data_IF_744168490358
#
_entry.id   IF_744168490358
#
_cell.length_a   1.000
_cell.length_b   1.000
_cell.length_c   1.000
_cell.angle_alpha   90.00
_cell.angle_beta   90.00
_cell.angle_gamma   90.00
#
_symmetry.space_group_name_H-M   'P 1'
#
loop_
_entity.id
_entity.type
_entity.pdbx_description
1 polymer ?
#
# COMPACT_ATOMS: atom_id res chain seq x y z
N UNK A 1 -1.16 11.99 -15.10
CA UNK A 1 -1.55 10.87 -14.75
C UNK A 1 -0.31 9.69 -14.04
N UNK A 2 -0.20 9.92 -13.41
CA UNK A 2 1.30 9.00 -12.46
C UNK A 2 1.82 7.79 -12.85
N UNK A 3 3.07 7.73 -12.75
CA UNK A 3 3.49 6.21 -13.04
C UNK A 3 3.57 5.43 -11.90
N UNK A 4 2.78 6.28 -10.67
CA UNK A 4 2.79 5.48 -9.12
C UNK A 4 0.87 4.85 -10.12
N UNK A 5 -0.23 5.17 -11.04
CA UNK A 5 -1.21 4.92 -11.15
C UNK A 5 -1.25 3.63 -12.28
N UNK A 6 -0.07 3.58 -12.86
CA UNK A 6 0.64 2.58 -13.98
C UNK A 6 0.55 1.19 -13.21
N UNK A 7 2.00 1.64 -12.10
CA UNK A 7 2.07 0.72 -11.00
C UNK A 7 0.88 -0.15 -10.44
N UNK A 8 0.10 0.82 -9.79
CA UNK A 8 -0.77 0.09 -9.51
C UNK A 8 -1.94 -0.46 -10.23
N UNK A 9 -2.10 0.25 -11.33
CA UNK A 9 -3.21 -0.98 -12.59
C UNK A 9 -2.42 -2.52 -13.16
N UNK A 10 -1.13 -2.21 -12.98
CA UNK A 10 -0.03 -3.37 -12.85
C UNK A 10 -0.51 -4.15 -12.55
N UNK A 11 -0.42 -3.95 -10.74
CA UNK A 11 0.00 -5.04 -10.10
C UNK A 11 -1.91 -5.64 -10.05
N UNK A 12 -2.77 -5.04 -10.19
CA UNK A 12 -4.28 -5.77 -10.96
C UNK A 12 -4.04 -6.25 -11.74
N UNK A 13 -3.12 -6.14 -12.91
CA UNK A 13 -3.53 -7.10 -13.73
C UNK A 13 -2.64 -8.37 -14.14
N UNK A 14 -1.36 -8.54 -12.90
CA UNK A 14 -0.92 -10.06 -12.98
C UNK A 14 -1.54 -10.30 -11.98
N UNK A 15 -2.37 -9.77 -10.68
CA UNK A 15 -2.94 -10.64 -10.25
C UNK A 15 -4.35 -11.11 -10.78
N UNK A 16 -4.84 -10.91 -11.74
CA UNK A 16 -6.16 -11.46 -12.68
C UNK A 16 -5.74 -12.21 -13.50
N UNK A 17 -4.18 -12.38 -13.89
CA UNK A 17 -3.66 -13.87 -14.75
C UNK A 17 -4.14 -15.19 -13.93
N UNK A 18 -2.93 -15.35 -12.74
CA UNK A 18 -2.65 -16.30 -11.79
C UNK A 18 -3.76 -16.62 -10.90
N UNK A 19 -5.02 -15.17 -10.79
CA UNK A 19 -6.07 -16.14 -9.87
C UNK A 19 -7.14 -16.88 -9.72
N UNK A 20 -7.51 -17.77 -10.82
CA UNK A 20 -8.51 -18.46 -11.45
C UNK A 20 -8.43 -19.81 -10.85
N UNK A 21 -7.28 -20.28 -10.04
CA UNK A 21 -6.82 -21.76 -9.97
C UNK A 21 -6.30 -22.10 -8.56
N UNK A 22 -5.58 -21.02 -8.19
CA UNK A 22 -4.72 -21.38 -7.10
C UNK A 22 -5.48 -20.97 -5.64
N UNK A 23 -6.03 -20.00 -5.53
CA UNK A 23 -6.43 -19.01 -4.16
C UNK A 23 -6.70 -20.01 -3.08
N UNK A 24 -7.48 -21.61 -3.09
CA UNK A 24 -7.22 -22.00 -1.69
C UNK A 24 -6.74 -22.90 -1.31
N UNK A 25 -5.52 -23.39 -2.01
CA UNK A 25 -4.54 -24.74 -1.71
C UNK A 25 -3.46 -24.21 -1.34
N UNK A 26 -2.60 -23.21 -1.50
CA UNK A 26 -1.36 -22.91 -1.51
C UNK A 26 -1.45 -20.96 -0.83
N UNK A 27 -1.19 -20.63 -0.30
CA UNK A 27 -1.56 -19.27 -0.02
C UNK A 27 0.40 -18.95 -0.02
N UNK A 28 1.19 -20.05 0.32
CA UNK A 28 2.51 -19.66 0.18
C UNK A 28 3.26 -19.67 -1.37
N UNK A 29 2.34 -20.06 -2.30
CA UNK A 29 2.69 -19.86 -3.82
C UNK A 29 2.17 -18.58 -4.46
N UNK A 30 1.10 -17.95 -3.85
CA UNK A 30 0.65 -17.36 -3.98
C UNK A 30 1.41 -15.79 -3.11
N UNK A 31 2.22 -15.57 -2.33
CA UNK A 31 2.57 -14.69 -1.81
C UNK A 31 4.13 -14.59 -2.42
N UNK A 32 4.80 -16.39 -2.67
CA UNK A 32 5.83 -16.01 -3.79
C UNK A 32 5.73 -15.55 -5.42
N UNK A 33 4.70 -16.05 -5.66
CA UNK A 33 4.41 -15.11 -6.69
C UNK A 33 4.21 -13.92 -7.14
N UNK A 34 3.61 -12.98 -5.65
CA UNK A 34 3.39 -11.45 -5.78
C UNK A 34 4.65 -11.17 -5.37
N UNK A 35 5.36 -11.78 -4.75
CA UNK A 35 6.77 -11.20 -4.64
C UNK A 35 8.25 -10.99 -5.54
N UNK A 36 8.32 -12.19 -6.01
CA UNK A 36 8.96 -12.50 -7.85
C UNK A 36 8.21 -11.51 -8.71
N UNK A 37 7.18 -11.18 -8.61
CA UNK A 37 6.73 -10.61 -9.52
C UNK A 37 7.20 -8.88 -9.01
N UNK A 38 6.66 -8.69 -8.06
CA UNK A 38 7.78 -7.44 -7.49
C UNK A 38 9.01 -6.96 -7.70
N UNK A 39 9.76 -7.90 -7.77
CA UNK A 39 11.42 -8.41 -7.63
C UNK A 39 11.36 -7.69 -9.03
N UNK A 40 11.09 -8.54 -9.84
CA UNK A 40 11.03 -8.10 -11.27
C UNK A 40 10.40 -6.75 -12.11
N UNK A 41 8.91 -6.30 -11.42
CA UNK A 41 9.17 -4.95 -11.52
C UNK A 41 9.98 -3.88 -11.25
N UNK A 42 10.79 -4.14 -9.84
CA UNK A 42 12.43 -3.48 -9.85
C UNK A 42 13.34 -3.59 -10.19
N UNK A 43 13.68 -4.57 -10.95
CA UNK A 43 14.05 -4.89 -12.55
C UNK A 43 14.20 -3.99 -13.15
N UNK A 44 12.90 -3.92 -13.38
CA UNK A 44 12.15 -3.36 -15.04
C UNK A 44 12.41 -1.70 -14.53
N UNK A 45 11.72 -1.38 -13.79
CA UNK A 45 12.45 0.26 -13.35
C UNK A 45 13.65 0.69 -12.76
N UNK A 46 14.84 0.03 -12.22
CA UNK A 46 15.90 0.33 -12.49
C UNK A 46 16.56 0.68 -14.06
N UNK A 47 16.20 -0.71 -14.89
CA UNK A 47 16.59 -0.39 -16.53
C UNK A 47 15.86 0.31 -16.98
N UNK A 48 14.60 1.29 -16.97
CA UNK A 48 14.13 2.55 -17.35
C UNK A 48 14.75 3.75 -16.55
N UNK A 49 14.81 3.92 -15.52
CA UNK A 49 15.81 5.14 -14.75
C UNK A 49 16.98 4.57 -15.39
N UNK A 50 18.00 3.68 -15.72
CA UNK A 50 19.60 3.46 -15.97
C UNK A 50 19.08 4.21 -17.45
N UNK A 51 18.37 3.88 -18.90
CA UNK A 51 18.53 4.97 -19.86
C UNK A 51 17.44 5.94 -19.56
N UNK A 52 16.91 7.01 -18.18
CA UNK A 52 17.00 8.24 -18.78
C UNK A 52 18.43 8.94 -18.19
N UNK A 53 18.79 7.95 -16.99
CA UNK A 53 20.15 8.77 -16.75
C UNK A 53 21.07 8.85 -17.82
N UNK A 54 21.66 7.87 -19.06
CA UNK A 54 22.24 7.90 -19.97
C UNK A 54 21.74 9.16 -20.87
N UNK A 55 20.43 9.05 -21.06
CA UNK A 55 19.78 10.23 -21.85
C UNK A 55 19.96 11.92 -20.80
N UNK A 56 20.07 11.40 -20.37
CA UNK A 56 20.23 13.01 -19.09
C UNK A 56 21.71 13.29 -19.27
N UNK A 57 22.76 12.45 -19.33
CA UNK A 57 23.65 12.84 -19.44
C UNK A 57 24.16 13.01 -20.66
N UNK A 58 24.19 12.52 -21.84
CA UNK A 58 24.03 12.89 -23.07
C UNK A 58 23.63 14.18 -23.32
N UNK A 59 22.52 15.04 -22.57
CA UNK A 59 21.82 16.10 -23.00
C UNK A 59 22.51 16.99 -22.25
N UNK A 60 23.31 16.63 -20.89
CA UNK A 60 23.91 17.54 -20.46
C UNK A 60 25.41 17.58 -21.03
N UNK A 61 25.84 16.41 -21.96
CA UNK A 61 27.28 16.60 -22.64
C UNK A 61 26.87 17.89 -24.35
N UNK A 62 25.71 17.93 -24.31
CA UNK A 62 25.27 18.76 -25.74
C UNK A 62 25.42 19.93 -25.00
N UNK A 63 24.22 20.22 -23.87
CA UNK A 63 24.23 21.74 -23.59
C UNK A 63 25.81 21.96 -23.43
N UNK A 64 26.73 21.26 -22.86
CA UNK A 64 28.18 21.92 -22.36
C UNK A 64 29.03 22.14 -23.87
N UNK A 65 29.03 21.40 -25.00
CA UNK A 65 29.02 21.25 -26.47
C UNK A 65 28.66 22.99 -26.73
N UNK A 66 27.33 22.85 -26.48
CA UNK A 66 26.77 24.73 -27.11
C UNK A 66 27.07 25.88 -26.30
N UNK A 67 27.53 25.77 -25.11
CA UNK A 67 27.92 26.84 -24.05
C UNK A 67 29.44 26.96 -24.76
N UNK A 68 29.91 25.97 -25.02
CA UNK A 68 31.46 26.35 -25.17
C UNK A 68 31.54 26.76 -27.18
N UNK A 69 30.45 26.77 -28.04
CA UNK A 69 30.39 27.38 -29.06
C UNK A 69 29.09 28.86 -28.96
N UNK A 70 29.00 29.07 -27.89
CA UNK A 70 28.27 30.45 -27.78
C UNK A 70 29.43 31.42 -27.14
N UNK A 71 30.27 30.62 -26.35
CA UNK A 71 31.86 31.82 -26.09
C UNK A 71 32.28 31.98 -27.47
N UNK A 72 32.80 30.83 -28.26
CA UNK A 72 33.61 31.02 -29.60
C UNK A 72 33.37 32.29 -30.44
N UNK A 73 31.19 31.87 -30.42
CA UNK A 73 30.79 33.03 -31.56
C UNK A 73 30.72 34.21 -30.70
N UNK A 74 30.87 34.04 -29.61
CA UNK A 74 31.08 35.54 -29.01
C UNK A 74 31.91 36.48 -29.27
N UNK A 75 33.23 35.81 -29.17
CA UNK A 75 34.57 36.37 -29.37
C UNK A 75 34.77 36.57 -30.54
N UNK A 76 34.19 35.52 -31.43
CA UNK A 76 34.42 35.94 -32.87
C UNK A 76 33.52 36.87 -33.70
N UNK A 77 32.24 37.45 -32.60
CA UNK A 77 31.68 38.66 -33.00
C UNK A 77 32.26 39.84 -32.80
N UNK A 78 32.96 39.50 -31.20
CA UNK A 78 33.69 40.92 -31.70
C UNK A 78 34.98 41.45 -32.34
N UNK A 79 35.94 40.25 -32.78
CA UNK A 79 36.70 40.10 -33.84
C UNK A 79 35.91 40.66 -35.01
N UNK A 80 35.28 40.43 -35.75
CA UNK A 80 34.41 40.76 -36.40
C UNK A 80 33.84 42.52 -36.67
N UNK A 81 33.51 42.90 -35.40
CA UNK A 81 33.14 44.20 -35.03
C UNK A 81 34.17 45.26 -34.85
N UNK A 82 35.25 44.30 -34.48
CA UNK A 82 36.58 45.53 -34.53
C UNK A 82 37.38 45.78 -36.01
N UNK A 83 36.85 44.90 -36.63
CA UNK A 83 37.18 44.60 -38.00
C UNK A 83 36.85 45.72 -38.90
N UNK A 84 35.49 46.06 -38.65
CA UNK A 84 34.49 46.93 -39.28
C UNK A 84 34.00 46.08 -40.61
N UNK A 85 33.50 44.36 -40.04
CA UNK A 85 33.31 43.37 -40.97
C UNK A 85 32.10 42.94 -40.51
N UNK A 86 30.58 43.79 -40.94
CA UNK A 86 29.43 43.68 -40.84
C UNK A 86 28.86 42.49 -40.79
N UNK A 87 29.33 41.85 -42.48
CA UNK A 87 28.80 40.94 -42.87
C UNK A 87 29.14 39.88 -41.97
N UNK A 88 30.34 39.43 -41.62
CA UNK A 88 30.83 38.46 -40.64
C UNK A 88 30.07 38.80 -39.55
N UNK A 89 29.81 39.86 -38.51
CA UNK A 89 28.88 40.15 -37.25
C UNK A 89 27.57 39.78 -37.94
N UNK A 90 26.53 39.93 -38.39
CA UNK A 90 25.40 39.35 -38.88
C UNK A 90 25.36 38.13 -38.71
N UNK A 91 26.07 37.11 -39.29
CA UNK A 91 25.93 36.06 -39.97
C UNK A 91 26.38 35.23 -38.15
N UNK A 92 27.13 35.77 -37.29
CA UNK A 92 27.79 35.57 -36.23
C UNK A 92 26.65 35.57 -35.09
N UNK A 93 26.14 36.71 -35.13
CA UNK A 93 25.06 36.75 -34.51
C UNK A 93 23.50 36.55 -34.36
N UNK A 94 23.26 35.64 -36.20
CA UNK A 94 22.24 34.92 -35.83
C UNK A 94 22.26 33.69 -35.67
N UNK A 95 23.64 32.56 -35.60
CA UNK A 95 24.63 31.89 -35.06
C UNK A 95 24.26 31.91 -33.54
N UNK A 96 24.20 33.02 -33.22
CA UNK A 96 24.37 33.15 -31.89
C UNK A 96 22.87 33.12 -31.00
N UNK A 97 22.01 33.71 -31.58
CA UNK A 97 20.85 33.22 -31.42
C UNK A 97 20.18 32.40 -31.59
N UNK A 98 20.21 31.52 -32.98
CA UNK A 98 19.94 29.79 -32.67
C UNK A 98 20.41 28.83 -31.93
N UNK A 99 21.92 29.11 -30.89
CA UNK A 99 22.27 28.42 -30.43
C UNK A 99 21.54 28.66 -28.65
N UNK A 100 21.57 29.69 -28.72
CA UNK A 100 20.40 30.42 -26.97
C UNK A 100 19.51 29.53 -27.34
N UNK A 101 18.55 29.43 -28.50
CA UNK A 101 17.14 28.68 -28.43
C UNK A 101 17.30 27.84 -28.51
N UNK A 102 18.72 27.19 -28.84
CA UNK A 102 18.57 25.36 -28.75
C UNK A 102 19.21 25.61 -27.19
N UNK A 103 20.00 26.29 -26.83
CA UNK A 103 19.99 26.03 -25.60
C UNK A 103 18.98 25.67 -24.40
N UNK A 104 18.26 26.46 -24.67
CA UNK A 104 16.84 27.12 -23.80
C UNK A 104 16.11 25.29 -23.89
N UNK A 105 15.97 25.19 -25.17
CA UNK A 105 15.14 23.69 -24.99
C UNK A 105 15.57 23.07 -24.70
N UNK A 106 17.29 22.74 -24.83
CA UNK A 106 17.74 21.72 -24.56
C UNK A 106 18.06 21.69 -22.72
N UNK A 107 17.89 22.62 -22.15
CA UNK A 107 18.26 22.94 -20.90
C UNK A 107 16.87 22.33 -19.84
N UNK A 108 15.60 22.87 -20.35
CA UNK A 108 14.56 22.55 -19.99
C UNK A 108 14.25 20.53 -20.47
N UNK A 109 14.56 20.48 -21.41
CA UNK A 109 14.99 18.73 -21.80
C UNK A 109 15.51 18.38 -20.45
N UNK A 110 16.68 18.87 -20.04
CA UNK A 110 17.68 18.33 -19.09
C UNK A 110 16.51 18.37 -17.83
N UNK A 111 16.30 19.25 -17.47
CA UNK A 111 14.79 19.55 -16.22
C UNK A 111 14.45 18.07 -15.84
N UNK A 112 13.43 18.02 -16.92
CA UNK A 112 12.60 17.53 -17.36
C UNK A 112 12.95 15.66 -17.04
N UNK A 113 14.31 15.67 -17.70
CA UNK A 113 14.48 14.34 -17.31
C UNK A 113 15.56 13.85 -16.05
N UNK A 114 16.03 15.03 -15.65
CA UNK A 114 16.56 14.59 -13.94
C UNK A 114 15.13 14.83 -13.20
N UNK A 115 14.18 15.51 -13.42
CA UNK A 115 12.69 15.49 -12.40
C UNK A 115 12.53 13.63 -12.85
N UNK A 116 12.48 13.46 -13.69
CA UNK A 116 12.04 11.88 -13.86
C UNK A 116 13.16 11.20 -13.26
N UNK A 117 14.24 10.65 -13.17
CA UNK A 117 15.28 10.02 -13.06
C UNK A 117 15.09 10.07 -11.13
N UNK A 118 14.80 11.38 -10.96
CA UNK A 118 14.35 11.64 -9.31
C UNK A 118 13.61 10.69 -8.61
N UNK A 119 11.92 11.30 -9.42
CA UNK A 119 11.25 10.17 -9.13
C UNK A 119 10.72 8.62 -9.19
N UNK A 120 11.77 8.34 -10.50
CA UNK A 120 12.20 7.08 -10.91
C UNK A 120 13.15 6.09 -9.47
N UNK A 121 14.12 6.88 -9.25
CA UNK A 121 14.86 6.40 -7.78
C UNK A 121 14.10 6.02 -6.82
N UNK A 122 13.25 7.35 -6.02
CA UNK A 122 12.35 7.28 -5.31
C UNK A 122 11.12 6.33 -5.39
N UNK A 123 10.88 5.82 -7.01
CA UNK A 123 9.68 4.44 -7.05
C UNK A 123 10.58 3.34 -6.78
N UNK A 124 11.70 3.63 -7.25
CA UNK A 124 12.72 2.30 -6.43
C UNK A 124 12.94 1.79 -5.36
N UNK A 125 13.26 2.62 -4.27
CA UNK A 125 13.44 2.41 -3.02
C UNK A 125 11.83 2.34 -2.42
N UNK A 126 10.70 2.74 -2.88
CA UNK A 126 9.20 2.43 -2.35
C UNK A 126 9.04 0.79 -3.03
N UNK A 127 9.03 0.46 -4.01
CA UNK A 127 8.79 -0.64 -4.44
C UNK A 127 10.10 -1.40 -3.53
N UNK A 128 10.90 -1.26 -3.32
CA UNK A 128 11.85 -2.44 -2.73
C UNK A 128 11.31 -2.46 -1.26
N UNK A 129 10.89 -1.31 -0.62
CA UNK A 129 10.03 -1.09 0.56
C UNK A 129 8.98 -1.97 0.78
N UNK A 130 7.76 -1.90 -0.26
CA UNK A 130 6.67 -2.27 -0.54
C UNK A 130 7.02 -4.10 -0.68
N UNK A 131 8.34 -5.01 -1.46
CA UNK A 131 8.82 -5.88 -1.71
C UNK A 131 9.01 -6.85 -0.40
N UNK A 132 9.58 -5.73 0.70
CA UNK A 132 10.21 -6.17 1.75
C UNK A 132 8.76 -6.16 3.28
N UNK A 133 7.90 -5.79 3.09
CA UNK A 133 6.42 -5.81 3.29
C UNK A 133 5.79 -7.12 3.12
N UNK A 134 5.53 -7.47 1.73
CA UNK A 134 4.67 -8.25 1.52
C UNK A 134 5.61 -9.66 1.88
N UNK A 135 7.39 -9.80 2.31
CA UNK A 135 7.57 -10.67 3.07
C UNK A 135 7.21 -11.15 4.15
N UNK A 136 7.78 -9.72 5.11
CA UNK A 136 7.12 -9.75 6.21
C UNK A 136 5.18 -10.32 6.60
N UNK A 137 4.59 -10.10 5.36
CA UNK A 137 3.22 -10.30 5.55
C UNK A 137 3.26 -11.76 5.29
N UNK A 138 4.04 -12.61 4.10
CA UNK A 138 3.68 -13.82 4.18
C UNK A 138 4.58 -14.14 5.12
N UNK A 139 5.56 -14.08 5.88
CA UNK A 139 6.32 -15.02 7.35
C UNK A 139 4.77 -14.88 8.75
N UNK A 140 4.49 -13.81 8.37
CA UNK A 140 3.12 -13.51 9.80
C UNK A 140 1.91 -14.94 9.40
N UNK A 141 1.63 -14.63 8.01
CA UNK A 141 0.46 -15.52 7.51
C UNK A 141 0.66 -16.69 7.48
N UNK A 142 1.97 -16.90 6.94
CA UNK A 142 2.10 -18.49 7.03
C UNK A 142 2.67 -19.09 8.49
N UNK A 143 2.92 -18.23 9.60
CA UNK A 143 2.98 -18.66 10.66
C UNK A 143 1.83 -18.96 11.70
N UNK A 144 0.75 -18.11 11.41
CA UNK A 144 -0.76 -17.76 11.26
C UNK A 144 -1.26 -19.27 11.44
N UNK A 145 -1.28 -19.77 9.82
CA UNK A 145 -2.09 -20.70 9.23
C UNK A 145 -1.37 -21.67 9.96
N UNK A 146 -0.13 -22.36 10.53
CA UNK A 146 0.24 -23.52 11.09
C UNK A 146 -0.62 -23.50 12.29
N UNK A 147 -0.25 -22.07 13.34
CA UNK A 147 -1.00 -22.23 14.58
C UNK A 147 -1.81 -22.61 14.65
N UNK A 148 -2.93 -22.01 13.88
CA UNK A 148 -4.42 -22.39 13.12
C UNK A 148 -4.56 -23.98 12.47
N UNK A 149 -3.73 -24.76 11.97
CA UNK A 149 -3.49 -26.09 11.78
C UNK A 149 -3.42 -27.18 12.89
N UNK A 150 -2.27 -26.59 13.66
CA UNK A 150 -2.31 -27.03 15.08
C UNK A 150 -2.97 -27.16 15.91
N UNK A 151 -3.93 -25.97 16.00
CA UNK A 151 -5.29 -25.77 16.95
C UNK A 151 -6.12 -26.88 16.45
N UNK A 152 -6.56 -26.96 14.90
CA UNK A 152 -7.15 -27.98 14.57
C UNK A 152 -7.17 -29.17 14.90
N UNK A 153 -5.54 -29.53 14.60
CA UNK A 153 -5.34 -30.99 14.56
C UNK A 153 -5.60 -31.56 16.11
N UNK A 154 -5.02 -30.40 17.24
CA UNK A 154 -5.46 -30.67 18.59
C UNK A 154 -6.83 -30.92 18.58
N UNK A 155 -7.44 -30.19 18.95
CA UNK A 155 -9.30 -30.67 18.44
C UNK A 155 -9.74 -32.00 18.38
N UNK A 156 -8.86 -31.92 17.18
CA UNK A 156 -9.27 -33.65 16.29
C UNK A 156 -8.90 -34.39 17.44
N UNK A 157 -7.68 -34.61 17.36
CA UNK A 157 -7.23 -35.19 18.93
C UNK A 157 -7.89 -35.45 20.03
N UNK A 158 -7.90 -34.39 20.80
CA UNK A 158 -9.01 -34.32 21.99
C UNK A 158 -10.71 -34.83 21.48
N UNK A 159 -10.42 -34.34 20.44
CA UNK A 159 -12.48 -35.17 19.94
C UNK A 159 -12.05 -37.30 19.67
N UNK A 160 -11.25 -37.42 19.63
CA UNK A 160 -10.65 -38.54 19.43
C UNK A 160 -10.39 -39.38 20.14
N UNK A 161 -9.88 -38.89 22.09
CA UNK A 161 -9.28 -39.12 22.65
C UNK A 161 -10.31 -39.46 24.02
N UNK A 162 -11.28 -38.86 24.42
CA UNK A 162 -11.87 -38.42 24.86
C UNK A 162 -13.38 -39.09 25.59
N UNK A 163 -14.36 -38.71 24.68
CA UNK A 163 -15.89 -39.08 24.69
C UNK A 163 -16.51 -39.91 24.53
N UNK A 164 -17.49 -40.48 24.99
CA UNK A 164 -18.63 -41.62 25.10
C UNK A 164 -19.34 -41.28 23.75
N UNK A 165 -19.60 -41.93 22.85
CA UNK A 165 -20.44 -41.09 21.74
C UNK A 165 -21.17 -40.58 21.88
N UNK A 166 -22.12 -41.06 23.40
CA UNK A 166 -23.90 -39.87 23.22
C UNK A 166 -23.16 -38.29 23.78
N UNK A 167 -21.76 -38.21 24.34
CA UNK A 167 -21.73 -36.76 24.82
C UNK A 167 -21.23 -36.13 23.31
N UNK A 168 -20.68 -36.58 22.14
CA UNK A 168 -20.46 -36.32 20.98
C UNK A 168 -21.02 -35.28 20.19
N UNK A 169 -22.42 -36.36 20.42
CA UNK A 169 -23.60 -35.81 19.77
C UNK A 169 -24.63 -34.63 20.34
N UNK A 170 -24.27 -35.14 21.74
CA UNK A 170 -24.85 -33.68 22.21
C UNK A 170 -23.98 -32.63 22.19
N UNK A 171 -22.85 -32.32 22.13
CA UNK A 171 -22.40 -31.89 21.93
C UNK A 171 -22.01 -30.90 20.59
N UNK A 172 -22.19 -31.56 19.80
CA UNK A 172 -22.59 -31.24 17.75
C UNK A 172 -23.81 -31.05 17.88
N UNK A 173 -24.91 -31.07 18.35
CA UNK A 173 -26.38 -31.01 18.66
C UNK A 173 -26.29 -29.35 19.20
N UNK A 174 -25.43 -29.06 20.04
CA UNK A 174 -25.19 -28.00 20.74
C UNK A 174 -24.87 -26.76 19.91
N UNK A 175 -23.16 -27.60 19.43
CA UNK A 175 -22.75 -26.04 18.32
C UNK A 175 -23.45 -26.17 17.31
N UNK A 176 -24.17 -26.85 16.44
CA UNK A 176 -25.43 -26.70 15.53
C UNK A 176 -26.48 -25.79 16.10
N UNK A 177 -26.91 -26.24 17.02
CA UNK A 177 -27.78 -25.18 17.49
C UNK A 177 -27.36 -23.97 18.10
N UNK A 178 -26.24 -23.61 18.42
CA UNK A 178 -25.57 -22.42 18.19
C UNK A 178 -25.35 -21.38 16.80
N UNK A 179 -24.72 -22.52 16.04
CA UNK A 179 -24.63 -22.11 14.70
C UNK A 179 -25.82 -21.22 14.69
N UNK A 180 -26.93 -22.32 14.19
CA UNK A 180 -28.15 -21.87 13.68
C UNK A 180 -28.71 -20.59 14.91
N UNK A 181 -28.66 -20.72 15.98
CA UNK A 181 -29.19 -19.19 16.59
C UNK A 181 -28.19 -18.12 15.77
N UNK A 182 -26.76 -18.46 15.94
CA UNK A 182 -26.17 -17.27 15.03
C UNK A 182 -26.70 -16.63 14.12
N UNK A 183 -26.88 -17.60 13.19
CA UNK A 183 -27.49 -17.71 11.79
C UNK A 183 -28.60 -17.03 12.06
N UNK A 184 -29.63 -17.57 12.81
CA UNK A 184 -31.05 -16.80 12.65
C UNK A 184 -30.92 -15.38 13.14
N UNK A 185 -29.94 -15.09 13.98
CA UNK A 185 -29.91 -13.94 14.53
C UNK A 185 -28.90 -12.48 13.74
N UNK A 186 -28.68 -12.79 12.67
CA UNK A 186 -27.90 -12.44 11.65
C UNK A 186 -28.25 -11.70 10.95
N UNK A 187 -29.37 -11.13 10.96
CA UNK A 187 -30.32 -10.20 9.66
C UNK A 187 -30.88 -8.96 10.70
N UNK A 188 -29.90 -8.34 11.27
CA UNK A 188 -30.69 -6.59 11.31
C UNK A 188 -29.22 -5.65 11.24
N UNK A 189 -28.99 -5.34 10.44
CA UNK A 189 -28.53 -3.75 10.23
C UNK A 189 -29.91 -3.26 8.89
N UNK A 190 -29.75 -2.49 10.38
CA UNK A 190 -30.80 -1.20 9.58
C UNK A 190 -30.68 -0.45 7.87
N UNK A 191 -31.32 0.16 7.07
CA UNK A 191 -30.94 0.46 6.26
C UNK A 191 -29.88 1.88 5.41
N UNK A 192 -29.41 2.25 7.09
CA UNK A 192 -27.94 3.27 7.09
C UNK A 192 -27.32 2.25 7.72
N UNK A 193 -27.04 0.75 7.65
CA UNK A 193 -25.82 0.26 7.77
C UNK A 193 -24.90 0.17 9.47
N UNK A 194 -25.83 0.40 10.13
CA UNK A 194 -25.66 0.51 11.61
C UNK A 194 -25.88 -0.51 12.55
N UNK A 195 -25.43 -1.74 13.08
CA UNK A 195 -25.86 -2.57 14.04
C UNK A 195 -26.77 -1.82 15.47
N UNK A 196 -27.92 -2.65 14.64
CA UNK A 196 -29.42 -2.34 16.13
C UNK A 196 -28.59 -2.83 17.43
N UNK A 197 -27.56 -3.87 17.25
CA UNK A 197 -27.30 -4.38 18.57
C UNK A 197 -26.79 -3.68 19.63
N UNK A 198 -25.67 -2.41 18.68
CA UNK A 198 -24.89 -1.23 19.26
C UNK A 198 -25.92 -0.88 20.20
N UNK A 199 -27.36 -0.45 20.19
CA UNK A 199 -28.77 0.32 20.59
C UNK A 199 -28.81 -0.15 21.61
N UNK A 200 -28.99 -1.80 21.58
CA UNK A 200 -29.34 -2.93 22.24
C UNK A 200 -28.97 -2.58 23.43
N UNK A 201 -27.66 -3.18 23.24
CA UNK A 201 -26.42 -3.15 24.25
C UNK A 201 -26.16 -1.94 25.25
N UNK A 202 -26.20 -0.77 24.25
CA UNK A 202 -26.71 0.18 25.24
C UNK A 202 -27.66 0.94 25.83
N UNK A 203 -28.63 0.12 25.97
CA UNK A 203 -29.81 0.40 26.16
C UNK A 203 -29.74 -0.79 27.76
N UNK A 204 -29.50 -2.11 27.29
CA UNK A 204 -28.92 -2.82 28.27
C UNK A 204 -28.65 -2.42 28.97
N UNK A 205 -27.18 -2.28 28.89
CA UNK A 205 -26.13 -1.16 30.24
C UNK A 205 -26.61 -0.27 31.20
N UNK A 206 -27.42 0.11 30.15
CA UNK A 206 -28.34 1.24 31.01
C UNK A 206 -29.65 0.46 32.11
N UNK A 207 -29.86 -0.14 31.68
CA UNK A 207 -30.63 -1.25 32.46
C UNK A 207 -30.23 -1.76 34.10
N UNK A 208 -29.19 -2.26 33.27
CA UNK A 208 -28.30 -3.12 34.71
C UNK A 208 -27.89 -2.03 35.65
N UNK A 209 -27.55 -0.69 35.10
CA UNK A 209 -27.44 0.57 35.79
C UNK A 209 -28.22 0.74 36.76
N UNK A 210 -29.81 0.68 35.93
CA UNK A 210 -30.82 1.07 37.16
C UNK A 210 -31.19 -0.43 38.31
N UNK A 211 -30.79 -1.08 37.37
CA UNK A 211 -31.24 -2.48 38.50
C UNK A 211 -29.99 -2.53 39.68
N UNK A 212 -28.94 -2.58 39.45
CA UNK A 212 -27.88 -1.90 40.34
C UNK A 212 -28.16 -0.87 41.58
N UNK A 213 -28.84 0.31 41.08
CA UNK A 213 -29.05 0.77 42.12
C UNK A 213 -30.18 0.92 43.03
N UNK A 214 -31.36 0.33 42.08
CA UNK A 214 -32.22 -0.61 43.42
C UNK A 214 -31.87 -1.65 43.98
N UNK A 215 -30.91 -2.27 43.91
CA UNK A 215 -30.43 -3.20 44.74
C UNK A 215 -29.16 -2.77 45.69
N UNK A 216 -28.67 -1.79 45.51
CA UNK A 216 -28.24 -0.95 46.39
C UNK A 216 -28.96 0.10 47.44
N UNK A 217 -30.28 0.56 46.59
CA UNK A 217 -31.54 1.08 47.37
C UNK A 217 -32.01 -0.01 48.64
N UNK A 218 -32.03 -1.36 47.87
CA UNK A 218 -32.79 -2.07 48.66
C UNK A 218 -31.66 -2.17 50.09
N UNK A 219 -30.55 -3.00 49.70
CA UNK A 219 -29.49 -3.05 50.71
C UNK A 219 -29.41 -2.07 51.43
N UNK A 220 -29.35 -0.48 51.39
CA UNK A 220 -29.32 0.43 52.10
C UNK A 220 -30.24 0.31 53.42
N UNK A 221 -31.79 0.24 52.65
CA UNK A 221 -32.96 0.01 53.81
C UNK A 221 -32.79 -1.22 54.55
N UNK A 222 -32.37 -2.38 54.16
CA UNK A 222 -31.50 -3.70 55.11
C UNK A 222 -30.82 -2.54 56.05
N UNK A 223 -29.93 -2.59 55.96
CA UNK A 223 -28.62 -1.96 56.73
C UNK A 223 -29.22 -0.45 57.49
N UNK A 224 -29.91 0.31 56.92
CA UNK A 224 -30.73 0.98 58.05
C UNK A 224 -31.82 0.67 58.84
N UNK A 225 -31.93 -1.11 58.51
CA UNK A 225 -33.26 -1.37 59.55
C UNK A 225 -32.03 -2.27 60.46
N UNK A 226 -30.89 -2.16 60.75
CA UNK A 226 -30.29 -3.32 61.75
C UNK A 226 -29.66 -2.29 62.81
N UNK A 227 -29.78 -0.96 62.80
CA UNK A 227 -29.48 0.00 64.08
C UNK A 227 -30.48 0.70 64.74
N UNK A 228 -31.84 -0.52 64.72
CA UNK A 228 -32.94 0.89 65.46
C UNK A 228 -33.99 0.04 66.48
N UNK A 229 -33.27 -1.58 66.45
CA UNK A 229 -33.81 -2.79 67.47
C UNK A 229 -33.36 -3.47 68.02
N UNK A 230 -32.34 -3.27 68.84
CA UNK A 230 -31.75 -3.77 69.78
C UNK A 230 -32.30 -2.92 71.17
#
# INVERSE_FOLDING_TARGET
MGIFDRIKQSVKGTAEGVVRGIEERNPDAVYEAAIDGQIASVGDLKDRVARLMVERDREADAIAALEREEVQLADGLRGALDEDDDETALVLQVRREEVADELTTRRATLELLAGQVREGQAGIVAAKEGTEGLKREKDVMLAQRAAADAALQIQDAVSGVGADPTSRALASVREAVGVLESRAHAGYLDEEGNSVRGRAEAMSRKATEQSARDQLAALKRQLGKTDEDD
#
